data_IF_540714833391
#
_entry.id   IF_540714833391
#
_cell.length_a   1.000
_cell.length_b   1.000
_cell.length_c   1.000
_cell.angle_alpha   90.00
_cell.angle_beta   90.00
_cell.angle_gamma   90.00
#
_symmetry.space_group_name_H-M   'P 1'
#
loop_
_entity.id
_entity.type
_entity.pdbx_description
1 polymer ?
#
# COMPACT_ATOMS: atom_id res chain seq x y z
N UNK A 1 -25.37 -5.71 -13.19
CA UNK A 1 -24.67 -6.31 -11.60
C UNK A 1 -23.18 -5.27 -11.19
N UNK A 2 -23.63 -4.69 -9.86
CA UNK A 2 -23.00 -3.72 -9.42
C UNK A 2 -21.55 -5.16 -8.57
N UNK A 3 -20.49 -4.71 -8.48
CA UNK A 3 -19.28 -5.81 -8.58
C UNK A 3 -19.23 -5.46 -7.03
N UNK A 4 -19.85 -4.32 -5.85
CA UNK A 4 -19.93 -4.63 -4.54
C UNK A 4 -20.76 -5.85 -3.94
N UNK A 5 -21.58 -6.76 -4.40
CA UNK A 5 -22.32 -7.41 -3.90
C UNK A 5 -21.80 -8.73 -3.51
N UNK A 6 -20.67 -8.62 -4.37
CA UNK A 6 -19.85 -10.49 -3.88
C UNK A 6 -18.79 -10.35 -2.48
N UNK A 7 -18.74 -9.09 -1.80
CA UNK A 7 -17.97 -9.28 -0.57
C UNK A 7 -18.08 -9.57 0.45
N UNK A 8 -17.34 -10.68 0.68
CA UNK A 8 -17.78 -11.25 2.05
C UNK A 8 -17.96 -10.76 3.41
N UNK A 9 -19.62 -10.67 3.86
CA UNK A 9 -19.18 -9.58 5.44
C UNK A 9 -18.34 -9.84 6.67
N UNK A 10 -17.70 -10.57 6.30
CA UNK A 10 -16.32 -11.18 7.28
C UNK A 10 -15.39 -10.72 6.72
N UNK A 11 -15.18 -10.50 5.51
CA UNK A 11 -13.60 -9.28 5.00
C UNK A 11 -13.97 -8.22 5.02
N UNK A 12 -15.00 -7.76 5.01
CA UNK A 12 -15.26 -6.37 5.28
C UNK A 12 -15.41 -6.26 6.85
N UNK A 13 -16.15 -6.81 7.56
CA UNK A 13 -15.36 -6.54 9.03
C UNK A 13 -13.74 -6.49 9.21
N UNK A 14 -13.10 -7.44 9.12
CA UNK A 14 -11.66 -7.45 9.16
C UNK A 14 -11.25 -6.56 8.47
N UNK A 15 -11.77 -5.94 7.58
CA UNK A 15 -10.77 -4.67 6.98
C UNK A 15 -11.04 -3.23 7.74
N UNK A 16 -12.39 -3.38 8.45
CA UNK A 16 -12.89 -1.98 8.74
C UNK A 16 -12.40 -2.51 10.57
N UNK A 17 -11.91 -3.30 10.84
CA UNK A 17 -11.48 -3.65 12.19
C UNK A 17 -9.84 -3.12 11.71
N UNK A 18 -9.33 -4.04 11.22
CA UNK A 18 -7.88 -3.29 10.81
C UNK A 18 -7.40 -2.25 10.84
N UNK A 19 -8.48 -1.41 10.22
CA UNK A 19 -8.44 0.11 9.66
C UNK A 19 -8.33 0.70 11.11
N UNK A 20 -9.71 0.31 11.90
CA UNK A 20 -10.04 0.94 13.31
C UNK A 20 -8.74 1.07 14.10
N UNK A 21 -8.16 -0.14 14.44
CA UNK A 21 -6.81 -0.70 15.27
C UNK A 21 -5.57 0.00 14.59
N UNK A 22 -5.79 0.63 13.95
CA UNK A 22 -4.11 1.62 13.18
C UNK A 22 -3.05 0.22 11.93
N UNK A 23 -3.87 -0.78 11.84
CA UNK A 23 -3.13 -1.48 11.03
C UNK A 23 -2.38 -0.63 9.50
N UNK A 24 -3.60 -0.14 9.26
CA UNK A 24 -2.50 0.52 7.80
C UNK A 24 -1.81 1.97 7.98
N UNK A 25 -1.91 2.27 9.21
CA UNK A 25 -0.84 3.51 9.67
C UNK A 25 0.16 2.61 9.87
N UNK A 26 0.17 1.79 10.76
CA UNK A 26 1.82 0.60 11.42
C UNK A 26 2.13 0.28 10.06
N UNK A 27 1.64 -0.02 8.77
CA UNK A 27 2.17 0.08 7.52
C UNK A 27 2.92 0.53 6.91
N UNK A 28 2.40 1.93 6.79
CA UNK A 28 2.93 3.33 6.27
C UNK A 28 3.83 3.55 6.89
N UNK A 29 4.16 3.40 8.47
CA UNK A 29 5.15 3.86 9.50
C UNK A 29 6.21 2.57 9.44
N UNK A 30 6.09 1.39 8.49
CA UNK A 30 7.42 0.34 8.57
C UNK A 30 8.03 0.66 7.32
N UNK A 31 7.54 1.19 6.51
CA UNK A 31 8.42 2.15 5.39
C UNK A 31 8.93 2.75 5.56
N UNK A 32 9.26 4.10 6.71
CA UNK A 32 9.62 4.41 6.91
C UNK A 32 11.39 4.28 8.18
N UNK A 33 10.59 3.17 8.75
CA UNK A 33 11.71 2.59 10.09
C UNK A 33 12.96 1.78 8.97
N UNK A 34 14.35 2.50 9.85
CA UNK A 34 15.46 1.55 9.64
C UNK A 34 15.53 0.16 10.55
N UNK A 35 15.89 -0.66 10.02
CA UNK A 35 16.54 -1.00 8.57
C UNK A 35 15.45 -1.08 7.72
N UNK A 36 15.88 0.09 6.14
CA UNK A 36 14.44 0.09 5.38
C UNK A 36 14.08 -1.11 4.91
N UNK A 37 13.05 -1.60 4.11
CA UNK A 37 12.55 -2.79 4.04
C UNK A 37 12.74 -3.32 2.87
N UNK A 38 13.24 -4.09 1.99
CA UNK A 38 13.13 -4.66 0.27
C UNK A 38 12.56 -3.58 0.03
N UNK A 39 12.28 -3.89 -1.75
CA UNK A 39 11.06 -3.54 -2.50
C UNK A 39 10.49 -4.80 -2.16
N UNK A 40 10.83 -6.07 -2.60
CA UNK A 40 9.72 -6.64 -2.25
C UNK A 40 8.96 -7.04 -0.98
N UNK A 41 9.28 -6.32 -0.05
CA UNK A 41 8.80 -6.33 1.59
C UNK A 41 7.66 -5.04 1.61
N UNK A 42 8.40 -3.79 0.83
CA UNK A 42 7.89 -3.11 0.20
C UNK A 42 5.96 -2.93 -0.01
N UNK A 43 6.28 -3.91 -0.95
CA UNK A 43 5.00 -4.46 -1.96
C UNK A 43 4.37 -5.31 -0.93
N UNK A 44 4.80 -5.69 0.06
CA UNK A 44 4.00 -7.01 0.59
C UNK A 44 3.54 -5.99 1.95
N UNK A 45 3.97 -4.87 2.15
CA UNK A 45 3.22 -3.93 3.22
C UNK A 45 1.94 -2.52 2.20
N UNK A 46 2.33 -2.46 0.86
CA UNK A 46 1.42 -2.01 0.17
C UNK A 46 0.17 -3.00 -0.36
N UNK A 47 0.03 -4.66 -0.67
CA UNK A 47 -0.64 -5.31 -0.73
C UNK A 47 -2.01 -5.49 0.03
N UNK A 48 -2.00 -5.09 1.13
CA UNK A 48 -3.42 -5.16 2.07
C UNK A 48 -4.45 -3.73 1.51
N UNK A 49 -3.47 -2.54 1.85
CA UNK A 49 -4.27 -1.48 1.11
C UNK A 49 -4.60 -2.00 -0.65
N UNK A 50 -4.17 -2.33 -1.51
CA UNK A 50 -4.49 -3.17 -2.68
C UNK A 50 -5.82 -3.89 -2.25
N UNK A 51 -5.96 -4.82 -1.52
CA UNK A 51 -7.21 -5.64 -1.21
C UNK A 51 -8.49 -5.04 -0.71
N UNK A 52 -8.15 -3.83 0.46
CA UNK A 52 -8.97 -3.11 0.72
C UNK A 52 -9.77 -2.31 0.26
N UNK A 53 -9.06 -1.76 -1.41
CA UNK A 53 -9.73 -0.40 -1.54
C UNK A 53 -11.38 -0.47 -2.44
N UNK A 54 -11.26 -1.73 -2.51
CA UNK A 54 -13.12 -1.78 -3.04
C UNK A 54 -13.88 -1.96 -1.58
N UNK A 55 -13.71 -1.93 -0.15
CA UNK A 55 -14.00 -1.92 0.78
C UNK A 55 -13.94 -0.61 1.78
N UNK A 56 -12.75 0.25 1.64
CA UNK A 56 -12.51 0.84 2.45
C UNK A 56 -13.30 2.37 1.92
N UNK A 57 -13.77 3.27 2.66
CA UNK A 57 -14.54 4.74 2.24
C UNK A 57 -13.53 5.36 1.61
N UNK A 58 -13.64 5.63 0.22
CA UNK A 58 -13.29 6.34 -1.09
C UNK A 58 -12.00 7.44 -0.01
N UNK A 59 -12.47 8.42 0.67
CA UNK A 59 -11.71 9.52 1.90
C UNK A 59 -10.72 8.87 2.44
N UNK A 60 -11.31 7.41 2.96
CA UNK A 60 -10.33 7.00 3.98
C UNK A 60 -8.97 6.30 2.84
N UNK A 61 -9.29 6.15 1.98
CA UNK A 61 -8.79 5.33 1.10
C UNK A 61 -7.44 6.46 0.24
N UNK A 62 -8.22 7.88 -0.43
CA UNK A 62 -7.52 8.80 -0.17
C UNK A 62 -6.70 9.07 0.30
N UNK A 63 -6.50 9.34 2.00
CA UNK A 63 -5.97 9.58 2.92
C UNK A 63 -4.77 8.90 3.37
N UNK A 64 -4.92 7.45 2.45
CA UNK A 64 -3.66 6.77 2.84
C UNK A 64 -2.94 6.34 1.99
N UNK A 65 -3.44 6.56 0.99
CA UNK A 65 -2.64 6.63 -1.16
C UNK A 65 -1.61 8.19 -0.95
N UNK A 66 -2.13 9.16 -0.32
CA UNK A 66 -1.47 10.18 -0.75
C UNK A 66 -0.56 10.01 0.56
N UNK A 67 -0.17 9.41 1.71
CA UNK A 67 0.40 9.14 2.81
C UNK A 67 1.60 8.17 2.54
N UNK A 68 1.06 7.39 1.23
CA UNK A 68 1.94 6.59 1.21
C UNK A 68 2.66 7.11 0.11
N UNK A 69 2.46 7.87 -1.39
CA UNK A 69 2.58 8.33 -2.10
C UNK A 69 4.37 9.47 -1.60
N UNK A 70 4.29 9.82 -0.50
CA UNK A 70 4.85 10.93 -0.02
C UNK A 70 5.93 9.76 0.56
N UNK A 71 5.56 8.62 1.37
CA UNK A 71 6.39 7.86 2.19
C UNK A 71 7.30 7.33 1.02
N UNK A 72 6.62 6.86 0.06
CA UNK A 72 7.18 6.11 -1.41
C UNK A 72 8.39 7.09 -1.67
N UNK A 73 8.16 8.46 -1.87
CA UNK A 73 9.34 9.74 -2.29
C UNK A 73 10.28 9.47 -1.61
N UNK A 74 10.22 9.31 0.02
CA UNK A 74 11.03 9.56 0.98
C UNK A 74 11.94 7.96 0.97
N UNK A 75 10.99 6.83 1.01
CA UNK A 75 11.97 5.75 0.56
C UNK A 75 12.90 5.88 -0.40
N UNK A 76 12.08 6.19 -1.52
CA UNK A 76 12.89 6.11 -3.17
C UNK A 76 14.15 6.73 -3.07
N UNK A 77 14.15 8.33 -2.25
CA UNK A 77 15.07 8.91 -2.01
C UNK A 77 16.61 8.71 -1.33
N UNK A 78 16.40 7.58 0.00
CA UNK A 78 17.01 7.28 1.06
C UNK A 78 17.60 6.05 0.45
N UNK A 79 17.33 4.76 -0.18
CA UNK A 79 18.44 4.36 -0.96
C UNK A 79 19.70 4.50 -1.63
N UNK A 80 20.04 3.61 -0.74
CA UNK A 80 21.32 3.52 -1.10
C UNK A 80 21.87 2.67 -2.48
N UNK A 81 23.02 3.33 -3.35
CA UNK A 81 23.83 2.41 -4.44
C UNK A 81 23.55 0.93 -4.22
N UNK A 82 24.54 0.70 -2.98
CA UNK A 82 24.09 -0.83 -2.75
C UNK A 82 22.84 -1.58 -2.40
N UNK A 83 21.43 -0.57 -2.09
CA UNK A 83 20.42 -1.38 -1.64
C UNK A 83 19.69 -1.60 -3.24
N UNK A 84 19.98 -0.22 -4.08
CA UNK A 84 19.66 -0.10 -5.33
C UNK A 84 20.26 -1.69 -6.27
N UNK A 85 21.54 -2.14 -6.03
CA UNK A 85 22.20 -3.13 -7.01
C UNK A 85 21.68 -4.22 -6.55
N UNK A 86 21.23 -4.57 -4.80
CA UNK A 86 19.85 -5.98 -4.63
C UNK A 86 18.95 -5.92 -5.26
N UNK A 87 18.18 -5.20 -5.98
CA UNK A 87 17.05 -4.95 -5.72
C UNK A 87 16.66 -5.27 -7.52
N UNK A 88 15.92 -6.12 -7.85
CA UNK A 88 15.67 -6.13 -9.04
C UNK A 88 14.55 -5.38 -9.89
N UNK A 89 15.14 -5.19 -11.40
CA UNK A 89 14.06 -4.19 -12.27
C UNK A 89 12.73 -4.78 -12.18
N UNK A 90 12.58 -5.80 -12.15
CA UNK A 90 11.58 -6.51 -12.27
C UNK A 90 10.48 -6.33 -10.88
N UNK A 91 10.99 -6.02 -9.59
CA UNK A 91 10.31 -6.02 -8.21
C UNK A 91 9.90 -3.89 -8.30
N UNK A 92 10.80 -3.73 -8.73
CA UNK A 92 10.77 -1.91 -8.76
C UNK A 92 9.10 -1.83 -9.85
N UNK A 93 9.34 -2.70 -11.47
CA UNK A 93 8.17 -2.51 -12.35
C UNK A 93 6.60 -3.25 -11.71
N UNK A 94 6.96 -4.25 -10.71
CA UNK A 94 5.42 -4.42 -9.86
C UNK A 94 5.77 -3.70 -8.54
N UNK A 95 6.04 -2.66 -8.06
CA UNK A 95 5.73 -2.03 -7.03
C UNK A 95 5.17 -0.75 -7.72
N UNK A 96 5.70 -0.12 -9.13
CA UNK A 96 5.22 1.08 -9.47
C UNK A 96 3.56 0.63 -10.12
N UNK A 97 3.71 -0.71 -10.69
CA UNK A 97 1.92 -1.22 -10.73
C UNK A 97 0.81 -0.89 -9.92
N UNK A 98 1.18 -1.75 -8.81
CA UNK A 98 0.93 -1.87 -7.82
C UNK A 98 0.63 -0.31 -6.88
N UNK A 99 1.66 0.69 -6.87
CA UNK A 99 0.96 2.30 -7.01
C UNK A 99 -0.12 2.87 -7.69
N UNK A 100 0.06 2.37 -9.19
CA UNK A 100 -0.72 3.04 -10.03
C UNK A 100 -2.09 2.49 -9.61
N UNK A 101 -2.08 1.09 -9.52
CA UNK A 101 -3.48 0.39 -9.45
C UNK A 101 -4.22 1.31 -8.29
N UNK A 102 -3.41 2.04 -6.88
CA UNK A 102 -3.88 2.24 -5.73
C UNK A 102 -4.15 4.02 -6.27
N UNK A 103 -3.18 4.36 -7.11
CA UNK A 103 -4.03 5.90 -7.27
C UNK A 103 -5.26 6.57 -7.66
N UNK A 104 -4.93 5.46 -8.90
CA UNK A 104 -6.18 5.00 -9.72
C UNK A 104 -7.59 4.85 -9.16
N UNK A 105 -7.95 3.83 -8.22
CA UNK A 105 -8.68 3.66 -7.21
C UNK A 105 -8.97 4.66 -6.14
N UNK A 106 -8.01 5.26 -5.84
CA UNK A 106 -8.12 6.87 -4.83
C UNK A 106 -9.04 7.88 -5.67
N UNK A 107 -9.10 7.81 -6.93
CA UNK A 107 -9.65 9.08 -7.83
C UNK A 107 -11.35 8.85 -8.65
N UNK A 108 -11.47 7.27 -8.22
CA UNK A 108 -13.32 7.09 -8.66
C UNK A 108 -13.65 7.28 -7.35
#
# INVERSE_FOLDING_TARGET
>A
CSPSDDISPYYRRNVQYFNHIGGFQLLIDRLRRQPLPSLTAVRSLIRPFLKARDVLKLQTLQGYVAQLSDTMLEYMAALSDEQLKLEDRKSIGELRRCLDVLLHASQL
#
